data_IF_714793389605
#
_entry.id   IF_714793389605
#
_cell.length_a   1.000
_cell.length_b   1.000
_cell.length_c   1.000
_cell.angle_alpha   90.00
_cell.angle_beta   90.00
_cell.angle_gamma   90.00
#
_symmetry.space_group_name_H-M   'P 1'
#
loop_
_entity.id
_entity.type
_entity.pdbx_description
1 polymer ?
#
# COMPACT_ATOMS: atom_id res chain seq x y z
N UNK A 1 3.65 -16.32 -23.45
CA UNK A 1 4.67 -16.07 -21.90
C UNK A 1 4.08 -15.50 -21.16
N UNK A 2 4.50 -16.59 -19.86
CA UNK A 2 3.89 -15.78 -18.52
C UNK A 2 5.41 -15.42 -17.42
N UNK A 3 4.82 -14.60 -17.24
CA UNK A 3 5.99 -14.01 -16.38
C UNK A 3 5.82 -14.17 -15.14
N UNK A 4 6.81 -13.95 -13.95
CA UNK A 4 6.48 -14.76 -12.98
C UNK A 4 7.35 -13.08 -11.63
N UNK A 5 6.43 -12.45 -10.51
CA UNK A 5 7.49 -11.89 -9.83
C UNK A 5 6.41 -12.01 -8.27
N UNK A 6 7.62 -12.68 -8.08
CA UNK A 6 7.47 -12.38 -6.33
C UNK A 6 8.14 -11.47 -5.25
N UNK A 7 7.44 -11.10 -3.93
CA UNK A 7 7.82 -9.97 -3.19
C UNK A 7 7.80 -10.82 -1.95
N UNK A 8 8.90 -10.35 -0.61
CA UNK A 8 8.64 -10.99 0.69
C UNK A 8 7.99 -10.06 1.43
N UNK A 9 7.39 -10.59 2.16
CA UNK A 9 6.81 -9.74 3.34
C UNK A 9 6.97 -10.75 5.12
N UNK A 10 7.43 -9.73 5.44
CA UNK A 10 7.92 -10.67 6.81
C UNK A 10 6.74 -9.72 8.09
N UNK A 11 6.25 -8.68 7.64
CA UNK A 11 5.34 -8.36 8.66
C UNK A 11 4.18 -8.99 9.15
N UNK A 12 3.48 -8.97 10.50
CA UNK A 12 2.13 -9.38 10.58
C UNK A 12 1.45 -9.31 10.13
N UNK A 13 0.93 -8.08 9.37
CA UNK A 13 0.00 -7.67 8.68
C UNK A 13 -0.44 -8.79 7.42
N UNK A 14 -1.47 -8.66 6.96
CA UNK A 14 -2.00 -9.76 6.31
C UNK A 14 -1.90 -9.10 4.65
N UNK A 15 -0.84 -9.28 3.64
CA UNK A 15 -0.76 -8.35 2.35
C UNK A 15 -1.40 -8.96 1.71
N UNK A 16 -2.54 -8.43 0.56
CA UNK A 16 -3.40 -9.06 -0.13
C UNK A 16 -2.57 -9.03 -1.44
N UNK A 17 -2.27 -10.08 -2.30
CA UNK A 17 -1.84 -9.56 -3.81
C UNK A 17 -2.59 -9.14 -4.50
N UNK A 18 -3.47 -9.44 -4.75
CA UNK A 18 -4.49 -8.77 -5.69
C UNK A 18 -4.69 -7.70 -5.71
N UNK A 19 -4.63 -7.04 -6.72
CA UNK A 19 -4.74 -5.05 -7.04
C UNK A 19 -3.28 -4.83 -6.39
N UNK A 20 -2.74 -5.74 -5.70
CA UNK A 20 -0.87 -4.77 -4.94
C UNK A 20 -0.31 -4.17 -5.79
N UNK A 21 -0.76 -2.52 -5.64
CA UNK A 21 0.14 -1.68 -5.79
C UNK A 21 2.08 -1.53 -6.37
N UNK A 22 2.23 -2.26 -5.53
CA UNK A 22 3.68 -2.53 -5.29
C UNK A 22 4.18 -3.13 -6.19
N UNK A 23 3.42 -4.37 -6.09
CA UNK A 23 3.45 -5.76 -7.42
C UNK A 23 3.56 -5.08 -8.96
N UNK A 24 2.35 -4.49 -8.97
CA UNK A 24 2.15 -3.80 -10.35
C UNK A 24 3.51 -3.14 -10.79
N UNK A 25 3.69 -1.98 -9.64
CA UNK A 25 4.82 -0.89 -9.96
C UNK A 25 6.03 -1.53 -10.46
N UNK A 26 6.13 -3.13 -9.33
CA UNK A 26 7.62 -4.00 -9.85
C UNK A 26 7.21 -4.26 -11.38
N UNK A 27 6.13 -4.62 -11.58
CA UNK A 27 6.31 -5.08 -13.05
C UNK A 27 6.14 -4.23 -14.26
N UNK A 28 5.90 -2.85 -13.89
CA UNK A 28 5.74 -1.98 -15.20
C UNK A 28 7.29 -1.37 -14.71
N UNK A 29 7.43 -1.00 -13.92
CA UNK A 29 9.16 -0.55 -13.97
C UNK A 29 9.91 -1.79 -14.52
N UNK A 30 10.05 -3.23 -14.18
CA UNK A 30 10.71 -3.94 -14.96
C UNK A 30 10.58 -4.39 -16.49
N UNK A 31 9.71 -4.20 -17.10
CA UNK A 31 8.83 -3.39 -18.18
C UNK A 31 9.53 -2.53 -18.99
N UNK A 32 9.86 -1.26 -18.12
CA UNK A 32 10.31 -0.17 -18.81
C UNK A 32 11.54 -0.27 -18.59
N UNK A 33 12.21 -1.18 -17.63
CA UNK A 33 13.68 -1.24 -18.09
C UNK A 33 14.36 -2.56 -18.77
N UNK A 34 13.42 -2.78 -19.57
CA UNK A 34 14.24 -3.98 -20.27
C UNK A 34 14.52 -5.43 -19.02
N UNK A 35 14.25 -5.67 -18.64
CA UNK A 35 14.46 -6.26 -17.08
C UNK A 35 13.46 -7.55 -17.46
N UNK A 36 12.17 -7.46 -18.07
CA UNK A 36 10.98 -8.58 -17.83
C UNK A 36 10.80 -8.12 -19.80
N UNK A 37 10.77 -9.18 -20.38
CA UNK A 37 10.77 -9.47 -21.67
C UNK A 37 9.01 -8.72 -21.75
N UNK A 38 7.85 -8.91 -23.07
CA UNK A 38 7.09 -8.38 -23.25
C UNK A 38 6.28 -9.71 -22.95
N UNK A 39 4.79 -9.67 -22.25
CA UNK A 39 3.92 -10.71 -21.72
C UNK A 39 2.54 -10.43 -21.48
N UNK A 40 1.74 -11.27 -22.42
CA UNK A 40 0.01 -11.52 -22.00
C UNK A 40 0.16 -11.34 -20.75
N UNK A 41 0.68 -12.19 -19.84
CA UNK A 41 -0.08 -12.10 -18.22
C UNK A 41 1.12 -12.31 -17.16
N UNK A 42 1.38 -11.96 -16.34
CA UNK A 42 2.31 -12.02 -15.46
C UNK A 42 1.45 -12.63 -14.13
N UNK A 43 2.22 -13.64 -13.17
CA UNK A 43 1.95 -14.05 -12.15
C UNK A 43 2.43 -13.35 -10.74
N UNK A 44 1.65 -12.50 -10.06
CA UNK A 44 2.19 -11.50 -8.81
C UNK A 44 2.44 -12.36 -7.73
N UNK A 45 3.14 -12.63 -7.06
CA UNK A 45 3.13 -13.49 -5.52
C UNK A 45 3.76 -12.41 -4.91
N UNK A 46 3.02 -13.06 -3.34
CA UNK A 46 3.44 -12.60 -1.80
C UNK A 46 3.64 -13.74 -1.32
N UNK A 47 5.16 -13.80 -0.89
CA UNK A 47 5.79 -15.02 0.06
C UNK A 47 5.77 -14.36 1.49
N UNK A 48 4.34 -14.95 2.04
CA UNK A 48 4.68 -14.42 4.09
C UNK A 48 4.55 -15.43 4.38
N UNK A 49 5.73 -15.57 5.20
CA UNK A 49 6.11 -16.73 6.06
C UNK A 49 5.75 -17.37 7.76
N UNK A 50 5.45 -15.63 7.93
CA UNK A 50 4.46 -15.57 9.39
C UNK A 50 2.93 -15.68 9.08
N UNK A 51 2.17 -16.03 8.12
CA UNK A 51 1.23 -16.38 7.65
C UNK A 51 0.89 -17.99 7.91
N UNK A 52 -0.54 -18.37 7.97
CA UNK A 52 -1.18 -19.38 7.46
C UNK A 52 -0.97 -19.99 6.15
N UNK A 53 -1.37 -19.17 5.10
CA UNK A 53 -0.99 -19.09 3.57
C UNK A 53 -0.13 -18.61 3.36
N UNK A 54 1.36 -19.39 2.98
CA UNK A 54 2.69 -18.62 3.18
C UNK A 54 2.20 -17.94 1.76
N UNK A 55 2.42 -18.52 0.61
CA UNK A 55 1.92 -17.84 -0.42
C UNK A 55 0.97 -17.82 -1.39
N UNK A 56 0.67 -16.27 -1.84
CA UNK A 56 -0.41 -15.53 -2.37
C UNK A 56 -0.35 -15.29 -3.47
N UNK A 57 -1.09 -15.63 -4.88
CA UNK A 57 -0.45 -15.83 -6.11
C UNK A 57 -1.66 -14.76 -6.80
N UNK A 58 -1.45 -14.07 -7.94
CA UNK A 58 -2.43 -13.57 -8.82
C UNK A 58 -2.38 -13.09 -9.86
N UNK A 59 -2.92 -13.19 -10.86
CA UNK A 59 -2.48 -13.03 -12.42
C UNK A 59 -3.10 -11.83 -13.26
N UNK A 60 -1.71 -11.01 -13.53
CA UNK A 60 -2.50 -9.76 -13.89
C UNK A 60 -2.20 -9.87 -15.40
N UNK A 61 -2.73 -8.96 -16.39
CA UNK A 61 -2.67 -8.59 -17.82
C UNK A 61 -1.51 -7.75 -18.00
N UNK A 62 -0.77 -7.82 -19.49
CA UNK A 62 -0.31 -6.58 -20.07
C UNK A 62 -1.29 -5.13 -19.85
N UNK A 63 -2.21 -5.85 -20.57
CA UNK A 63 -3.29 -4.25 -20.21
C UNK A 63 -3.40 -3.39 -19.12
N UNK A 64 -3.61 -4.76 -18.00
CA UNK A 64 -4.15 -4.08 -16.43
C UNK A 64 -2.60 -3.42 -16.21
N UNK A 65 -1.61 -3.82 -15.69
CA UNK A 65 -0.37 -3.41 -15.86
C UNK A 65 -0.15 -1.97 -16.47
N UNK A 66 -0.05 -1.74 -17.68
CA UNK A 66 0.20 -0.74 -18.69
C UNK A 66 -1.26 0.65 -18.13
N UNK A 67 -2.09 0.16 -17.87
CA UNK A 67 -3.42 1.06 -17.05
C UNK A 67 -3.06 1.80 -15.91
N UNK A 68 -2.39 0.59 -14.75
CA UNK A 68 -1.73 1.46 -13.84
C UNK A 68 -0.44 1.82 -13.76
N UNK A 69 0.77 1.56 -14.67
CA UNK A 69 1.41 2.34 -14.99
C UNK A 69 1.15 3.89 -15.38
N UNK A 70 0.74 4.23 -16.31
CA UNK A 70 -0.58 5.43 -17.16
C UNK A 70 -1.01 6.52 -16.12
N UNK A 71 -1.42 5.57 -14.36
CA UNK A 71 -2.22 6.17 -13.90
C UNK A 71 -1.13 6.67 -12.87
N UNK A 72 -0.40 6.24 -12.29
CA UNK A 72 0.71 6.01 -11.41
C UNK A 72 1.48 7.29 -11.97
N UNK A 73 2.07 7.49 -13.09
CA UNK A 73 2.30 8.34 -13.84
C UNK A 73 1.59 9.47 -14.28
N UNK A 74 0.71 10.24 -14.42
CA UNK A 74 -0.27 10.86 -14.28
C UNK A 74 -0.10 11.41 -12.68
N UNK A 75 -0.59 10.57 -11.68
CA UNK A 75 -0.76 10.96 -10.67
C UNK A 75 0.57 11.66 -9.97
N UNK A 76 1.69 11.13 -10.29
CA UNK A 76 3.33 11.71 -10.24
C UNK A 76 3.38 13.10 -10.40
N UNK A 77 2.50 13.13 -11.89
CA UNK A 77 2.70 14.46 -13.11
C UNK A 77 1.86 15.61 -12.29
N UNK A 78 0.73 15.61 -11.42
CA UNK A 78 0.24 16.21 -10.71
C UNK A 78 0.80 16.77 -9.51
N UNK A 79 0.93 15.46 -8.50
CA UNK A 79 1.99 15.58 -7.51
C UNK A 79 3.60 16.41 -7.76
N UNK A 80 4.04 15.81 -8.73
CA UNK A 80 5.29 17.29 -8.50
C UNK A 80 5.11 18.59 -8.51
N UNK A 81 3.80 19.08 -10.02
CA UNK A 81 3.57 20.34 -10.63
C UNK A 81 2.63 21.02 -9.75
N UNK A 82 1.74 20.32 -9.06
CA UNK A 82 0.75 21.10 -7.95
C UNK A 82 1.39 22.07 -7.18
N UNK A 83 0.81 23.43 -7.00
CA UNK A 83 1.35 24.21 -6.35
C UNK A 83 0.63 24.30 -4.94
N UNK A 84 -1.00 23.63 -5.09
CA UNK A 84 -1.15 23.45 -3.91
C UNK A 84 -1.69 21.89 -3.72
N UNK A 85 -1.58 20.95 -3.54
CA UNK A 85 -2.06 19.45 -3.87
C UNK A 85 -3.22 19.10 -3.10
N UNK A 86 -4.27 18.61 -3.74
CA UNK A 86 -5.41 18.17 -2.65
C UNK A 86 -5.41 17.05 -1.99
N UNK A 87 -5.26 17.26 -0.47
CA UNK A 87 -5.06 16.51 0.96
C UNK A 87 -6.25 15.71 0.93
N UNK A 88 -6.40 14.12 0.30
CA UNK A 88 -7.54 12.87 0.61
C UNK A 88 -7.09 12.13 1.76
N UNK A 89 -7.12 12.70 2.84
CA UNK A 89 -7.05 12.33 4.08
C UNK A 89 -7.71 10.82 4.26
N UNK A 90 -7.56 9.54 4.00
CA UNK A 90 -8.42 8.21 4.35
C UNK A 90 -7.61 7.72 5.42
N UNK A 91 -8.01 6.81 6.68
CA UNK A 91 -8.31 5.78 7.36
C UNK A 91 -6.71 4.84 6.80
N UNK A 92 -6.29 4.52 5.93
CA UNK A 92 -5.16 3.69 5.82
C UNK A 92 -4.12 4.73 5.16
N UNK A 93 -4.52 5.72 4.36
CA UNK A 93 -3.43 6.52 4.17
C UNK A 93 -2.84 7.21 5.21
N UNK A 94 -3.96 7.53 6.31
CA UNK A 94 -3.03 8.48 7.06
C UNK A 94 -2.22 7.76 8.25
N UNK A 95 -2.65 6.73 8.08
CA UNK A 95 -2.45 5.46 9.10
C UNK A 95 -0.48 5.68 9.89
N UNK A 96 0.46 5.71 8.94
CA UNK A 96 1.95 6.31 9.02
C UNK A 96 1.97 7.05 8.26
N UNK A 97 1.47 8.58 7.99
CA UNK A 97 1.83 9.68 7.59
C UNK A 97 2.28 10.28 8.82
N UNK A 98 3.53 10.84 8.18
CA UNK A 98 4.28 11.96 9.14
C UNK A 98 3.69 12.79 9.52
N UNK A 99 2.58 13.38 8.78
CA UNK A 99 1.90 14.64 9.12
C UNK A 99 0.47 14.14 9.86
N UNK A 100 -0.19 13.04 10.43
CA UNK A 100 -0.72 12.55 11.31
C UNK A 100 -0.88 13.43 12.31
N UNK A 101 -2.52 14.05 12.59
CA UNK A 101 -2.11 14.77 13.71
C UNK A 101 -1.91 16.61 13.35
N UNK A 102 -1.40 17.15 12.13
CA UNK A 102 -0.78 17.86 12.03
C UNK A 102 -1.37 18.53 10.80
N UNK A 103 -2.26 17.14 9.55
CA UNK A 103 -2.66 17.64 8.81
C UNK A 103 -3.54 18.78 8.72
N UNK A 104 -4.38 19.70 7.99
CA UNK A 104 -5.06 20.72 8.15
C UNK A 104 -6.39 19.84 7.60
N UNK A 105 -6.35 18.94 6.49
CA UNK A 105 -7.60 18.27 5.91
C UNK A 105 -7.85 17.03 7.03
N UNK A 106 -7.32 16.84 8.05
CA UNK A 106 -7.81 15.38 9.30
C UNK A 106 -8.60 16.21 9.91
N UNK A 107 -8.87 17.59 10.14
CA UNK A 107 -9.65 18.18 11.07
C UNK A 107 -9.44 17.98 12.36
N UNK A 108 -9.69 17.93 13.53
CA UNK A 108 -9.23 17.96 15.03
C UNK A 108 -9.97 16.56 15.19
N UNK A 109 -10.42 16.12 14.72
CA UNK A 109 -11.45 14.91 14.95
C UNK A 109 -10.18 13.57 14.89
N UNK A 110 -9.54 13.40 14.50
CA UNK A 110 -8.92 12.23 14.05
C UNK A 110 -8.01 11.64 15.37
N UNK A 111 -6.99 12.83 16.13
CA UNK A 111 -6.31 11.96 17.07
C UNK A 111 -7.70 11.95 18.71
N UNK A 112 -8.88 12.79 18.62
CA UNK A 112 -10.06 13.35 19.62
C UNK A 112 -10.70 11.79 19.17
N UNK A 113 -11.03 10.95 18.29
CA UNK A 113 -11.44 9.58 17.86
C UNK A 113 -10.75 8.61 18.17
N UNK A 114 -9.06 8.68 18.46
CA UNK A 114 -8.52 7.61 18.55
C UNK A 114 -8.22 7.54 20.28
N UNK A 115 -8.39 9.04 20.95
CA UNK A 115 -7.84 9.19 22.43
C UNK A 115 -9.77 8.79 23.21
N UNK A 116 -10.80 8.90 22.42
CA UNK A 116 -11.91 8.61 23.05
C UNK A 116 -12.79 6.77 22.72
N UNK A 117 -11.69 6.34 21.71
CA UNK A 117 -12.02 4.85 21.86
C UNK A 117 -11.91 4.25 23.23
N UNK A 118 -12.42 3.87 23.87
CA UNK A 118 -13.14 3.32 25.35
C UNK A 118 -12.17 2.51 25.21
N UNK A 119 -11.84 1.55 24.64
CA UNK A 119 -11.00 0.34 24.43
C UNK A 119 -9.52 0.79 24.60
N UNK A 120 -9.28 1.52 24.20
CA UNK A 120 -7.47 1.86 24.11
C UNK A 120 -7.67 3.07 25.39
N UNK A 121 -8.62 3.12 26.26
CA UNK A 121 -8.49 4.26 27.34
C UNK A 121 -8.27 2.89 28.41
N UNK A 122 -9.33 2.04 28.30
CA UNK A 122 -9.02 0.86 29.19
C UNK A 122 -7.49 0.02 28.95
N UNK A 123 -7.17 0.20 27.95
CA UNK A 123 -5.89 -0.29 27.80
C UNK A 123 -4.59 -0.05 28.40
N UNK A 124 -4.70 1.73 28.30
CA UNK A 124 -4.12 2.66 29.29
C UNK A 124 -4.04 2.50 30.39
N UNK A 125 -4.88 2.34 31.07
CA UNK A 125 -5.73 2.61 32.53
C UNK A 125 -5.04 1.14 33.10
N UNK A 126 -5.26 -0.09 32.41
CA UNK A 126 -4.56 -1.20 33.41
C UNK A 126 -3.38 -1.57 33.27
N UNK A 127 -2.15 -0.64 33.05
CA UNK A 127 -1.14 -1.00 33.30
C UNK A 127 -0.04 -1.42 32.33
N UNK A 128 -1.00 -1.60 30.77
CA UNK A 128 -0.33 -2.89 29.89
C UNK A 128 1.25 -2.30 29.43
N UNK A 129 2.00 -1.33 30.03
CA UNK A 129 3.16 -0.47 29.37
C UNK A 129 3.99 -0.62 31.11
N UNK A 130 3.45 -1.13 32.08
CA UNK A 130 4.55 -1.59 33.01
C UNK A 130 5.01 -3.08 33.14
N UNK A 131 5.97 -3.33 32.18
CA UNK A 131 7.33 -3.90 32.21
C UNK A 131 8.45 -3.71 31.04
#
# INVERSE_FOLDING_TARGET
MLARLGDFKFGWIEVSVASNAQLCFYAAAALACGKLKPFKKVRLGIIQPTRKKILDEHVETDKSIAAFARDVLHISRIALHAKKPALKPTKKGCLFCPADGKCPAQGVGSLTSVLQDKTLKNKLDTGFFAR
#
